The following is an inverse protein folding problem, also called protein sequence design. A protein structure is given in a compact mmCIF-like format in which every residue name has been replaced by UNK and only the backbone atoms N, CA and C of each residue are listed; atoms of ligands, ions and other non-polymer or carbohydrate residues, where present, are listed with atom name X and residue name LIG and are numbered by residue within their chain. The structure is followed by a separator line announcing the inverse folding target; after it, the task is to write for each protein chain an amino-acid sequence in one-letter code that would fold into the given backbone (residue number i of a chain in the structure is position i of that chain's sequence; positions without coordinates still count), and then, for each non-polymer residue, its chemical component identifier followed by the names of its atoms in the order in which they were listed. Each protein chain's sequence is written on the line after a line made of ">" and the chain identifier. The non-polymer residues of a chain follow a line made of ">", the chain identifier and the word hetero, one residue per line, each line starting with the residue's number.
data_IF_194632763194
#
_entry.id   IF_194632763194
#
_cell.length_a   1.000
_cell.length_b   1.000
_cell.length_c   1.000
_cell.angle_alpha   90.00
_cell.angle_beta   90.00
_cell.angle_gamma   90.00
#
_symmetry.space_group_name_H-M   'P 1'
#
loop_
_entity.id
_entity.type
_entity.pdbx_description
1 polymer ?
#
# COMPACT_ATOMS: atom_id res chain seq x y z
N UNK A 1 -69.38 -18.22 -49.07
CA UNK A 1 -69.93 -18.62 -50.05
C UNK A 1 -68.52 -19.05 -50.97
N UNK A 2 -68.19 -20.15 -51.34
CA UNK A 2 -67.43 -20.31 -52.44
C UNK A 2 -66.31 -19.78 -52.54
N UNK A 3 -65.34 -20.59 -52.54
CA UNK A 3 -64.07 -21.55 -53.56
C UNK A 3 -64.01 -20.86 -54.61
N UNK A 4 -62.70 -21.05 -55.28
CA UNK A 4 -62.22 -21.96 -56.23
C UNK A 4 -60.80 -21.89 -56.38
N UNK A 5 -59.81 -23.48 -55.95
CA UNK A 5 -59.10 -23.94 -56.38
C UNK A 5 -58.75 -23.71 -57.67
N UNK A 6 -57.36 -24.00 -57.42
CA UNK A 6 -56.71 -24.54 -59.32
C UNK A 6 -54.64 -24.30 -58.97
N UNK A 7 -53.92 -24.72 -59.52
CA UNK A 7 -54.42 -26.71 -59.94
C UNK A 7 -52.31 -26.46 -59.92
N UNK A 8 -51.41 -27.58 -59.66
CA UNK A 8 -50.44 -28.10 -60.06
C UNK A 8 -50.11 -27.87 -61.66
N UNK A 9 -48.63 -28.00 -61.82
CA UNK A 9 -48.27 -28.28 -62.82
C UNK A 9 -46.33 -28.69 -62.69
N UNK A 10 -46.24 -29.74 -62.55
CA UNK A 10 -44.66 -30.42 -62.75
C UNK A 10 -44.35 -30.49 -63.91
N UNK A 11 -43.34 -29.94 -64.52
CA UNK A 11 -42.82 -30.76 -65.43
C UNK A 11 -41.55 -29.99 -66.07
N UNK A 12 -40.27 -30.72 -65.04
CA UNK A 12 -38.92 -31.16 -65.96
C UNK A 12 -38.25 -30.19 -67.36
N UNK A 13 -37.21 -29.07 -66.73
CA UNK A 13 -35.68 -29.65 -67.70
C UNK A 13 -34.57 -29.28 -67.66
N UNK A 14 -33.82 -29.86 -67.54
CA UNK A 14 -32.62 -30.14 -67.84
C UNK A 14 -31.55 -28.88 -68.24
N UNK A 15 -30.60 -28.54 -67.08
CA UNK A 15 -29.32 -28.17 -67.22
C UNK A 15 -27.89 -28.46 -66.54
N UNK A 16 -26.81 -28.82 -67.21
CA UNK A 16 -25.53 -29.34 -66.31
C UNK A 16 -24.70 -27.85 -66.52
N UNK A 17 -23.97 -27.28 -65.02
CA UNK A 17 -23.14 -27.26 -64.96
C UNK A 17 -22.39 -26.87 -63.64
N UNK A 18 -21.22 -26.85 -63.61
CA UNK A 18 -20.15 -27.33 -62.31
C UNK A 18 -19.86 -26.16 -61.47
N UNK A 19 -19.54 -25.75 -59.95
CA UNK A 19 -19.32 -24.59 -59.55
C UNK A 19 -19.74 -24.28 -58.10
N UNK A 20 -18.36 -24.43 -57.03
CA UNK A 20 -18.48 -24.32 -55.58
C UNK A 20 -18.64 -22.93 -55.46
N UNK A 21 -19.53 -22.63 -54.07
CA UNK A 21 -19.32 -21.47 -53.68
C UNK A 21 -20.08 -20.88 -52.54
N UNK A 22 -19.67 -20.99 -51.60
CA UNK A 22 -20.47 -20.46 -50.01
C UNK A 22 -21.66 -20.70 -49.82
N UNK A 23 -22.21 -21.49 -48.96
CA UNK A 23 -23.56 -21.25 -48.34
C UNK A 23 -23.32 -20.29 -47.13
N UNK A 24 -23.47 -19.09 -47.20
CA UNK A 24 -24.34 -18.08 -45.92
C UNK A 24 -25.21 -18.70 -44.77
N UNK A 25 -24.91 -19.39 -43.96
CA UNK A 25 -25.86 -20.00 -43.09
C UNK A 25 -26.50 -18.64 -42.45
N UNK A 26 -27.76 -18.35 -41.99
CA UNK A 26 -28.71 -17.34 -41.50
C UNK A 26 -28.38 -18.51 -40.28
N UNK A 27 -28.24 -17.34 -39.33
CA UNK A 27 -28.57 -17.34 -37.46
C UNK A 27 -29.80 -17.99 -36.92
N UNK A 28 -30.25 -19.42 -36.40
CA UNK A 28 -31.01 -19.78 -36.44
C UNK A 28 -31.46 -18.60 -34.67
N UNK A 29 -33.31 -18.37 -34.67
CA UNK A 29 -33.77 -17.46 -33.59
C UNK A 29 -33.15 -17.64 -32.34
N UNK A 30 -32.78 -18.71 -32.19
CA UNK A 30 -32.17 -19.82 -30.96
C UNK A 30 -31.14 -19.04 -30.43
N UNK A 31 -29.78 -19.03 -31.73
CA UNK A 31 -28.51 -18.16 -30.91
C UNK A 31 -28.60 -16.72 -30.90
N UNK A 32 -29.52 -16.04 -32.29
CA UNK A 32 -29.57 -14.57 -31.95
C UNK A 32 -30.17 -14.37 -30.22
N UNK A 33 -31.17 -15.10 -29.95
CA UNK A 33 -31.35 -15.02 -28.19
C UNK A 33 -30.29 -15.23 -27.54
N UNK A 34 -29.25 -16.35 -27.22
CA UNK A 34 -28.01 -16.41 -26.78
C UNK A 34 -27.04 -15.01 -27.13
N UNK A 35 -26.93 -14.88 -28.29
CA UNK A 35 -26.43 -13.57 -28.32
C UNK A 35 -26.94 -12.17 -27.19
N UNK A 36 -28.10 -12.07 -27.41
CA UNK A 36 -28.51 -11.02 -26.58
C UNK A 36 -28.32 -11.76 -25.37
N UNK A 37 -28.78 -12.24 -24.68
CA UNK A 37 -28.38 -12.99 -23.16
C UNK A 37 -26.97 -12.69 -23.08
N UNK A 38 -25.89 -12.79 -23.72
CA UNK A 38 -24.42 -12.30 -23.16
C UNK A 38 -23.75 -11.10 -23.23
N UNK A 39 -24.68 -10.41 -24.15
CA UNK A 39 -24.32 -9.05 -24.12
C UNK A 39 -24.96 -8.47 -22.77
N UNK A 40 -25.93 -8.88 -21.96
CA UNK A 40 -26.81 -8.37 -21.05
C UNK A 40 -25.85 -8.75 -19.69
N UNK A 41 -24.54 -9.89 -20.03
CA UNK A 41 -23.48 -10.09 -18.92
C UNK A 41 -22.39 -9.24 -19.71
N UNK A 42 -22.44 -8.09 -19.75
CA UNK A 42 -21.47 -7.35 -20.73
C UNK A 42 -19.64 -8.43 -20.82
N UNK A 43 -20.22 -9.04 -21.64
CA UNK A 43 -19.44 -9.96 -22.60
C UNK A 43 -19.54 -9.53 -23.67
N UNK A 44 -18.41 -8.76 -24.72
CA UNK A 44 -18.49 -8.63 -26.55
C UNK A 44 -18.49 -10.32 -27.21
N UNK A 45 -18.94 -11.21 -27.13
CA UNK A 45 -19.04 -12.04 -28.00
C UNK A 45 -18.08 -11.87 -29.95
N UNK A 46 -17.14 -11.70 -29.96
CA UNK A 46 -16.73 -11.70 -31.17
C UNK A 46 -16.70 -12.84 -31.61
N UNK A 47 -18.23 -13.24 -32.30
CA UNK A 47 -18.88 -14.47 -32.69
C UNK A 47 -19.79 -14.08 -34.27
N UNK A 48 -19.12 -14.08 -35.47
CA UNK A 48 -19.94 -14.18 -36.06
C UNK A 48 -20.34 -15.02 -37.07
N UNK A 49 -20.56 -16.13 -36.41
CA UNK A 49 -21.41 -17.34 -37.19
C UNK A 49 -22.04 -18.55 -35.93
N UNK A 50 -23.12 -19.17 -36.49
CA UNK A 50 -23.16 -20.26 -35.70
C UNK A 50 -21.94 -21.36 -35.36
N UNK A 51 -21.42 -21.68 -35.99
CA UNK A 51 -20.10 -22.28 -35.50
C UNK A 51 -19.13 -22.15 -34.43
N UNK A 52 -19.02 -21.22 -34.22
CA UNK A 52 -18.15 -20.17 -33.19
C UNK A 52 -19.00 -20.32 -31.81
N UNK A 53 -20.15 -20.24 -31.76
CA UNK A 53 -21.01 -20.38 -30.99
C UNK A 53 -20.63 -21.67 -30.29
N UNK A 54 -21.29 -22.91 -30.92
CA UNK A 54 -20.69 -24.33 -31.12
C UNK A 54 -19.25 -24.97 -30.12
N UNK A 55 -18.41 -24.01 -30.70
CA UNK A 55 -17.12 -24.08 -29.73
C UNK A 55 -16.97 -23.30 -28.74
N UNK A 56 -17.85 -22.40 -28.31
CA UNK A 56 -17.80 -21.56 -27.33
C UNK A 56 -18.74 -22.16 -26.14
N UNK A 57 -19.66 -23.21 -26.30
CA UNK A 57 -20.26 -24.08 -25.27
C UNK A 57 -19.35 -25.20 -25.16
N UNK A 58 -18.43 -25.69 -25.96
CA UNK A 58 -17.58 -27.04 -25.63
C UNK A 58 -16.30 -26.72 -24.82
N UNK A 59 -15.94 -25.26 -24.59
CA UNK A 59 -15.11 -24.45 -24.01
C UNK A 59 -16.05 -24.58 -22.22
N UNK A 60 -16.67 -24.50 -21.72
CA UNK A 60 -17.42 -24.00 -21.20
C UNK A 60 -18.03 -25.53 -20.37
N UNK A 61 -18.14 -26.46 -20.85
CA UNK A 61 -18.66 -27.81 -20.37
C UNK A 61 -17.26 -28.66 -20.38
N UNK A 62 -16.32 -28.40 -19.93
CA UNK A 62 -15.18 -29.02 -19.72
C UNK A 62 -14.62 -28.98 -18.24
N UNK A 63 -15.44 -28.24 -17.36
CA UNK A 63 -14.73 -27.76 -16.13
C UNK A 63 -16.00 -28.87 -15.06
N UNK A 64 -16.99 -30.19 -15.99
CA UNK A 64 -17.59 -30.91 -14.75
C UNK A 64 -17.22 -32.26 -15.01
N UNK A 65 -16.77 -32.92 -14.10
CA UNK A 65 -16.89 -34.63 -14.10
C UNK A 65 -15.86 -34.84 -14.32
N UNK A 66 -14.89 -35.35 -13.48
CA UNK A 66 -14.33 -36.67 -13.16
C UNK A 66 -14.22 -36.99 -11.86
N UNK A 67 -14.64 -37.88 -10.79
CA UNK A 67 -14.36 -39.27 -9.98
C UNK A 67 -13.89 -38.82 -8.75
N UNK A 68 -14.52 -38.78 -7.70
CA UNK A 68 -14.68 -39.14 -6.40
C UNK A 68 -13.85 -40.77 -6.62
N UNK A 69 -12.60 -41.09 -5.78
CA UNK A 69 -12.27 -42.23 -4.79
C UNK A 69 -11.53 -41.82 -3.61
N UNK A 70 -11.95 -42.35 -2.39
CA UNK A 70 -11.00 -42.42 -1.72
C UNK A 70 -10.33 -43.27 -1.78
N UNK A 71 -8.47 -43.06 -1.36
CA UNK A 71 -7.52 -43.58 -0.96
C UNK A 71 -6.65 -42.94 0.69
N UNK A 72 -7.13 -43.80 1.46
CA UNK A 72 -6.42 -43.20 2.53
C UNK A 72 -4.46 -43.90 2.25
N UNK A 73 -4.07 -43.00 2.42
CA UNK A 73 -2.24 -43.28 2.37
C UNK A 73 -1.55 -41.70 3.18
N UNK A 74 -1.37 -42.18 4.75
CA UNK A 74 0.09 -41.40 4.85
C UNK A 74 -0.12 -39.84 5.04
N UNK A 75 -0.33 -39.81 6.32
CA UNK A 75 -0.03 -38.61 6.77
C UNK A 75 1.13 -38.07 6.50
N UNK A 76 2.10 -37.89 6.08
CA UNK A 76 3.33 -36.91 6.09
C UNK A 76 3.55 -35.57 6.15
N UNK A 77 3.73 -34.33 6.74
CA UNK A 77 3.64 -33.14 6.68
C UNK A 77 4.41 -32.39 5.86
N UNK A 78 3.51 -32.23 4.77
CA UNK A 78 4.16 -31.31 4.01
C UNK A 78 3.85 -29.76 4.12
N UNK A 79 3.78 -28.72 4.64
CA UNK A 79 3.58 -27.44 4.92
C UNK A 79 3.72 -26.66 3.28
N UNK A 80 2.19 -26.41 2.98
CA UNK A 80 2.09 -25.66 1.96
C UNK A 80 3.11 -24.37 1.79
N UNK A 81 4.25 -24.47 1.21
CA UNK A 81 5.11 -22.99 0.67
C UNK A 81 3.76 -22.40 -0.06
N UNK A 82 3.55 -21.38 0.68
CA UNK A 82 2.22 -20.26 -0.06
C UNK A 82 3.50 -19.45 -1.16
N UNK A 83 2.79 -20.05 -2.46
CA UNK A 83 3.22 -19.67 -3.25
C UNK A 83 2.00 -18.33 -3.90
N UNK A 84 2.75 -17.29 -3.57
CA UNK A 84 2.28 -15.59 -3.35
C UNK A 84 1.91 -15.32 -5.26
N UNK A 85 0.99 -15.70 -5.72
CA UNK A 85 0.23 -15.76 -7.08
C UNK A 85 -1.06 -15.57 -6.55
N UNK A 86 -1.64 -14.37 -6.13
CA UNK A 86 -3.33 -13.88 -6.15
C UNK A 86 -3.09 -12.41 -7.32
N UNK A 87 -3.60 -13.44 -8.45
CA UNK A 87 -4.08 -12.31 -9.23
C UNK A 87 -5.18 -11.17 -8.31
N UNK A 88 -4.71 -10.37 -7.56
CA UNK A 88 -5.90 -9.77 -6.65
C UNK A 88 -5.46 -8.05 -7.62
N UNK A 89 -6.20 -7.07 -8.21
CA UNK A 89 -5.91 -6.36 -8.72
C UNK A 89 -5.42 -5.10 -7.52
N UNK A 90 -4.15 -4.59 -7.70
CA UNK A 90 -2.99 -3.79 -6.96
C UNK A 90 -4.10 -2.26 -7.21
N UNK A 91 -4.84 -2.50 -5.21
CA UNK A 91 -4.74 -1.44 -4.75
C UNK A 91 -3.65 -1.11 -4.17
N UNK A 92 -3.56 -0.06 -5.03
CA UNK A 92 -2.07 0.70 -4.44
C UNK A 92 -2.65 1.52 -2.64
N UNK A 93 -2.04 1.36 -1.79
CA UNK A 93 -2.06 1.83 -0.38
C UNK A 93 -0.87 1.94 -0.34
N UNK A 94 -0.43 3.16 1.09
CA UNK A 94 0.41 3.07 1.72
C UNK A 94 0.88 2.23 2.57
N UNK A 95 2.45 1.48 2.10
CA UNK A 95 3.19 0.93 2.64
C UNK A 95 3.77 1.50 3.49
N UNK A 96 3.45 1.18 5.40
CA UNK A 96 4.04 1.35 6.31
C UNK A 96 4.76 0.80 7.29
N UNK A 97 5.54 0.42 7.72
CA UNK A 97 6.27 -0.08 8.48
C UNK A 97 4.83 -0.34 9.69
N UNK A 98 5.27 -1.91 9.68
CA UNK A 98 4.79 -2.20 11.19
C UNK A 98 4.82 -1.62 12.45
N UNK A 99 3.46 -1.00 12.88
CA UNK A 99 3.31 -0.70 14.72
C UNK A 99 2.55 -1.18 15.27
N UNK A 100 2.62 -1.66 16.54
CA UNK A 100 2.06 -1.93 17.81
C UNK A 100 1.58 -1.20 18.55
N UNK A 101 2.57 -0.38 19.18
CA UNK A 101 2.82 0.51 20.11
C UNK A 101 3.90 0.23 21.18
N UNK A 102 4.38 -0.91 20.83
CA UNK A 102 5.24 -1.87 22.09
C UNK A 102 6.89 -1.81 21.47
N UNK A 103 7.51 -1.53 21.90
CA UNK A 103 9.13 -2.20 21.72
C UNK A 103 9.71 -3.31 21.46
N UNK A 104 8.66 -4.07 20.42
CA UNK A 104 9.15 -5.26 20.09
C UNK A 104 9.60 -5.00 18.86
N UNK A 105 10.58 -6.54 19.25
CA UNK A 105 11.76 -6.31 17.85
C UNK A 105 11.26 -6.28 16.40
N UNK A 106 11.90 -5.64 15.38
CA UNK A 106 11.13 -5.54 14.21
C UNK A 106 9.55 -4.38 13.88
N UNK A 107 9.37 -3.98 15.01
CA UNK A 107 8.54 -2.73 15.10
C UNK A 107 9.09 -1.50 14.58
N UNK A 108 8.46 -0.42 13.98
CA UNK A 108 8.46 0.70 13.92
C UNK A 108 8.59 1.37 15.53
N UNK A 109 9.25 2.86 16.02
CA UNK A 109 8.89 3.45 17.15
C UNK A 109 7.71 4.21 16.94
N UNK A 110 7.19 5.39 17.85
CA UNK A 110 6.03 6.05 17.17
C UNK A 110 6.84 7.44 16.66
N UNK A 111 7.95 7.21 16.82
CA UNK A 111 8.51 8.67 16.01
C UNK A 111 8.80 8.48 14.90
N UNK A 112 9.41 7.06 14.36
CA UNK A 112 9.73 6.37 13.08
C UNK A 112 8.59 6.22 12.53
N UNK A 113 7.71 6.01 12.47
CA UNK A 113 6.72 5.77 12.07
C UNK A 113 5.65 6.46 11.68
N UNK A 114 5.92 7.67 12.84
CA UNK A 114 4.86 9.31 12.63
C UNK A 114 5.82 9.80 11.22
N UNK A 115 7.23 9.76 11.10
CA UNK A 115 7.80 10.09 10.47
C UNK A 115 7.35 9.73 8.90
N UNK A 116 7.48 9.08 8.60
CA UNK A 116 7.05 7.87 7.65
C UNK A 116 5.51 8.13 6.94
N UNK A 117 4.80 8.32 8.08
CA UNK A 117 3.42 8.43 7.32
C UNK A 117 3.17 9.55 7.00
N UNK A 118 3.87 11.01 7.86
CA UNK A 118 3.99 12.32 7.63
C UNK A 118 4.62 12.13 6.32
N UNK A 119 6.04 12.06 6.35
CA UNK A 119 6.43 11.87 4.66
C UNK A 119 5.50 11.76 3.18
N UNK A 120 4.96 10.57 3.48
CA UNK A 120 3.78 9.89 2.50
C UNK A 120 3.32 10.39 2.52
N UNK A 121 1.80 11.52 3.32
CA UNK A 121 1.12 12.16 3.22
C UNK A 121 1.00 13.31 2.68
N UNK A 122 2.66 14.04 2.87
CA UNK A 122 3.27 14.58 2.02
C UNK A 122 3.30 15.32 1.24
N UNK A 123 3.76 13.91 0.52
CA UNK A 123 3.92 13.36 -1.14
C UNK A 123 2.83 13.70 -2.19
N UNK A 124 1.55 13.06 -1.30
CA UNK A 124 0.22 13.51 -2.04
C UNK A 124 -0.21 12.20 -2.62
N UNK A 125 0.88 11.14 -2.69
CA UNK A 125 0.63 10.13 -3.84
C UNK A 125 -0.51 9.33 -3.77
N UNK A 126 -1.43 9.45 -1.76
CA UNK A 126 -1.89 8.48 -1.85
C UNK A 126 -3.48 9.38 -1.18
N UNK A 127 -4.59 8.98 -1.74
CA UNK A 127 -6.24 9.22 -0.98
C UNK A 127 -6.12 8.93 0.27
N UNK A 128 -7.36 9.81 0.80
CA UNK A 128 -7.22 9.68 2.26
C UNK A 128 -7.86 8.06 2.66
N UNK A 129 -8.31 7.54 1.70
CA UNK A 129 -9.26 5.64 1.87
C UNK A 129 -8.07 5.34 1.69
N UNK A 130 -6.87 5.24 0.82
CA UNK A 130 -5.71 4.12 0.42
C UNK A 130 -4.94 4.47 1.72
N UNK A 131 -4.97 5.83 2.29
CA UNK A 131 -3.69 5.95 3.50
C UNK A 131 -4.55 5.33 4.41
N UNK A 132 -6.03 5.38 4.85
CA UNK A 132 -6.79 4.51 6.06
C UNK A 132 -6.86 2.84 5.72
N UNK A 133 -6.38 2.71 4.29
CA UNK A 133 -6.00 0.79 4.33
C UNK A 133 -4.65 0.83 4.84
N UNK A 134 -3.49 1.58 4.36
CA UNK A 134 -2.42 1.13 4.61
C UNK A 134 -1.94 1.16 6.46
N UNK A 135 -2.56 2.19 6.99
CA UNK A 135 -2.63 2.66 8.30
C UNK A 135 -3.46 1.55 9.09
N UNK A 136 -4.75 0.74 8.63
CA UNK A 136 -5.10 -0.34 9.33
C UNK A 136 -4.36 -1.71 9.10
N UNK A 137 -3.92 -1.28 7.81
CA UNK A 137 -2.72 -2.90 7.61
C UNK A 137 -1.16 -2.89 8.07
N UNK A 138 -1.16 -1.83 8.86
CA UNK A 138 0.18 -1.52 9.24
C UNK A 138 0.13 -1.77 11.27
N UNK A 139 -1.19 -1.45 10.91
CA UNK A 139 -1.23 -1.02 12.75
C UNK A 139 -1.40 -2.53 13.12
N UNK A 140 -0.79 -2.81 14.69
CA UNK A 140 -0.95 -4.47 14.95
C UNK A 140 -0.90 -4.22 16.58
N UNK A 141 -1.52 -4.96 17.40
CA UNK A 141 -1.52 -4.95 18.95
C UNK A 141 -2.21 -4.45 19.42
N UNK A 142 -1.84 -3.46 20.30
CA UNK A 142 -2.70 -1.73 20.89
C UNK A 142 -2.97 -1.00 20.20
N UNK A 143 -1.82 -0.42 19.30
CA UNK A 143 -2.34 0.31 18.28
C UNK A 143 -3.12 -0.07 17.39
N UNK A 144 -3.67 -1.34 17.05
CA UNK A 144 -4.63 -1.80 16.53
C UNK A 144 -5.63 -1.72 16.77
N UNK A 145 -6.12 -2.06 18.36
CA UNK A 145 -7.19 -2.08 18.85
C UNK A 145 -7.70 -0.60 19.17
N UNK A 146 -7.02 0.42 19.27
CA UNK A 146 -6.95 1.88 19.03
C UNK A 146 -7.75 2.15 17.61
N UNK A 147 -7.48 1.70 16.86
CA UNK A 147 -8.27 1.84 15.61
C UNK A 147 -9.98 1.06 15.52
N UNK A 148 -9.45 -0.16 16.20
CA UNK A 148 -10.72 -0.83 16.63
C UNK A 148 -11.68 -0.24 17.46
N UNK A 149 -11.55 0.64 17.99
CA UNK A 149 -12.47 1.24 19.48
C UNK A 149 -12.66 2.36 18.21
N UNK A 150 -12.07 2.79 17.26
CA UNK A 150 -12.80 4.26 16.83
C UNK A 150 -13.83 4.09 15.52
N UNK A 151 -13.95 2.74 15.33
CA UNK A 151 -14.80 2.35 14.83
C UNK A 151 -14.30 2.33 13.14
N UNK A 152 -15.13 1.92 12.01
CA UNK A 152 -14.90 2.28 10.60
C UNK A 152 -14.90 3.34 9.67
N UNK A 153 -15.69 4.50 10.38
CA UNK A 153 -16.16 5.46 9.90
C UNK A 153 -15.32 6.81 10.42
N UNK A 154 -13.76 6.43 11.25
CA UNK A 154 -13.01 7.00 11.87
C UNK A 154 -12.15 8.18 10.69
N UNK A 155 -11.86 9.19 10.86
CA UNK A 155 -10.94 9.95 9.52
C UNK A 155 -9.77 9.52 10.14
N UNK A 156 -8.73 10.03 8.92
CA UNK A 156 -7.33 9.58 8.91
C UNK A 156 -7.14 10.78 10.55
N UNK A 157 -7.62 11.95 10.39
CA UNK A 157 -7.03 13.05 11.06
C UNK A 157 -7.66 12.32 12.72
N UNK A 158 -8.69 11.63 13.00
CA UNK A 158 -8.76 11.80 14.27
C UNK A 158 -8.36 10.35 14.38
N UNK A 159 -7.53 9.28 14.05
CA UNK A 159 -6.78 7.97 13.87
C UNK A 159 -5.36 8.78 14.61
N UNK A 160 -5.02 9.63 13.63
CA UNK A 160 -3.60 10.40 14.09
C UNK A 160 -3.74 10.76 15.74
N UNK A 161 -4.56 12.11 15.61
CA UNK A 161 -4.58 12.44 17.11
C UNK A 161 -4.78 11.58 18.64
N UNK A 162 -5.19 10.65 17.89
CA UNK A 162 -5.85 9.46 19.07
C UNK A 162 -4.50 9.24 19.55
N UNK A 163 -3.45 8.54 18.36
CA UNK A 163 -2.23 7.98 18.31
C UNK A 163 -1.08 8.77 19.05
N UNK A 164 -1.18 10.17 18.56
CA UNK A 164 -0.57 11.01 19.38
C UNK A 164 -0.79 11.28 20.27
N UNK A 165 -1.85 11.38 20.70
CA UNK A 165 -2.05 11.37 22.40
C UNK A 165 -1.69 10.22 23.39
N UNK A 166 -1.54 8.78 23.02
CA UNK A 166 -1.44 7.87 23.21
C UNK A 166 0.00 7.49 23.23
N UNK A 167 0.90 7.53 22.22
CA UNK A 167 2.43 6.91 21.96
C UNK A 167 2.82 8.35 21.95
N UNK A 168 2.48 9.71 21.70
CA UNK A 168 3.81 10.93 21.67
C UNK A 168 4.12 11.17 22.61
N UNK A 169 5.76 11.90 22.74
CA UNK A 169 6.25 12.26 23.46
C UNK A 169 5.69 12.97 24.37
N UNK A 170 5.17 13.21 25.35
CA UNK A 170 4.48 14.22 26.83
C UNK A 170 5.72 14.93 27.36
N UNK A 171 6.77 14.94 26.61
CA UNK A 171 7.59 16.35 27.17
C UNK A 171 7.40 17.87 26.55
N UNK A 172 6.82 18.61 28.11
CA UNK A 172 7.52 19.81 27.85
C UNK A 172 8.12 21.02 27.24
N UNK A 173 8.13 21.77 26.67
CA UNK A 173 8.83 22.93 26.46
C UNK A 173 10.29 23.48 27.27
N UNK A 174 9.54 23.56 28.39
CA UNK A 174 10.61 23.55 29.52
C UNK A 174 11.74 22.26 30.09
N UNK A 175 11.08 21.32 30.39
CA UNK A 175 11.81 20.37 30.39
C UNK A 175 13.29 19.83 28.76
N UNK A 176 12.67 19.87 27.51
CA UNK A 176 13.53 19.84 26.63
C UNK A 176 14.39 20.77 26.46
N UNK A 177 14.26 21.96 26.62
CA UNK A 177 15.07 22.96 27.06
C UNK A 177 16.13 23.29 28.28
N UNK A 178 15.56 22.50 29.09
CA UNK A 178 16.16 22.24 30.42
C UNK A 178 17.06 21.70 30.15
N UNK A 179 16.68 19.96 29.65
CA UNK A 179 18.11 18.70 29.24
C UNK A 179 18.76 19.28 27.76
N UNK A 180 18.35 20.01 26.89
CA UNK A 180 19.32 20.93 26.16
C UNK A 180 20.26 21.27 26.96
N UNK A 181 20.16 22.96 27.48
CA UNK A 181 21.10 23.57 28.21
C UNK A 181 21.68 22.79 29.11
N UNK A 182 21.49 21.47 29.79
CA UNK A 182 21.85 20.87 30.44
C UNK A 182 22.96 20.05 30.17
N UNK A 183 22.71 19.62 28.61
CA UNK A 183 23.57 18.68 28.23
C UNK A 183 25.21 18.52 28.66
N UNK A 184 26.17 17.66 28.76
CA UNK A 184 27.11 18.00 28.87
C UNK A 184 27.81 16.62 28.03
N UNK A 185 28.99 16.37 27.86
CA UNK A 185 29.59 15.42 27.38
C UNK A 185 30.26 14.51 28.42
N UNK A 186 29.44 12.94 28.60
CA UNK A 186 30.05 12.67 29.53
C UNK A 186 31.36 11.56 28.95
N UNK A 187 31.20 10.22 29.45
CA UNK A 187 32.10 9.47 29.19
C UNK A 187 32.72 9.15 27.48
N UNK A 188 31.16 9.85 26.76
CA UNK A 188 31.00 9.80 25.14
C UNK A 188 32.24 10.18 24.45
N UNK A 189 32.04 10.13 23.03
CA UNK A 189 32.85 10.39 21.97
C UNK A 189 32.27 11.73 21.50
N UNK A 190 32.59 13.05 20.44
CA UNK A 190 32.64 13.94 20.69
C UNK A 190 31.22 14.02 20.05
N UNK A 191 31.28 13.05 18.92
CA UNK A 191 30.34 13.10 17.70
C UNK A 191 29.27 11.98 18.29
N UNK A 192 29.18 11.35 19.18
CA UNK A 192 28.08 10.60 19.73
C UNK A 192 27.13 11.53 20.95
N UNK A 193 28.36 12.84 21.60
CA UNK A 193 27.34 13.46 22.37
C UNK A 193 26.99 14.04 21.45
N UNK A 194 27.45 14.70 20.08
CA UNK A 194 26.95 15.69 19.23
C UNK A 194 25.35 15.23 18.96
N UNK A 195 25.51 13.94 18.43
CA UNK A 195 24.49 13.17 17.97
C UNK A 195 23.18 13.69 19.37
N UNK A 196 23.32 13.28 20.91
CA UNK A 196 22.67 13.42 21.46
C UNK A 196 21.92 14.86 21.93
N UNK A 197 23.10 15.51 21.43
CA UNK A 197 22.58 16.89 21.55
C UNK A 197 21.73 17.42 20.01
N UNK A 198 21.62 17.23 19.39
CA UNK A 198 21.00 17.46 17.58
C UNK A 198 19.67 16.78 18.10
N UNK A 199 19.38 14.83 18.61
CA UNK A 199 18.00 15.04 19.10
C UNK A 199 17.39 15.42 20.19
N UNK A 200 18.18 16.38 21.30
CA UNK A 200 17.56 17.01 22.44
C UNK A 200 17.27 18.64 21.29
N UNK A 201 18.00 18.67 20.38
CA UNK A 201 17.88 19.92 19.54
C UNK A 201 16.11 19.54 18.83
N UNK A 202 16.08 18.84 18.41
CA UNK A 202 15.40 18.42 17.02
C UNK A 202 13.78 18.06 17.87
N UNK A 203 13.44 17.72 19.08
CA UNK A 203 12.12 17.78 20.36
C UNK A 203 12.31 19.20 20.57
N UNK A 204 12.95 20.48 20.59
CA UNK A 204 12.74 21.41 20.85
C UNK A 204 12.34 22.52 19.74
N UNK A 205 12.78 22.04 18.56
CA UNK A 205 12.55 22.34 17.06
C UNK A 205 11.17 21.78 16.81
N UNK A 206 10.37 20.57 17.51
CA UNK A 206 9.17 20.45 17.15
C UNK A 206 8.25 20.77 18.47
N UNK A 207 8.60 20.97 19.29
CA UNK A 207 7.69 21.35 20.31
C UNK A 207 7.57 23.30 19.95
N UNK A 208 8.22 23.63 19.03
CA UNK A 208 8.43 25.02 18.40
C UNK A 208 9.04 26.25 19.17
N UNK A 209 10.24 25.22 20.10
CA UNK A 209 10.99 26.81 21.00
C UNK A 209 12.37 27.15 20.31
N UNK A 210 12.54 26.31 19.75
CA UNK A 210 13.97 26.96 18.97
C UNK A 210 13.37 26.98 17.14
N UNK A 211 13.92 27.59 16.26
CA UNK A 211 14.21 27.58 14.91
C UNK A 211 14.92 26.62 14.61
N UNK A 212 14.73 26.14 13.08
CA UNK A 212 15.90 24.93 12.66
C UNK A 212 16.89 25.35 12.34
N UNK A 213 16.91 27.03 12.00
CA UNK A 213 18.12 27.91 11.41
C UNK A 213 18.79 28.33 12.70
N UNK A 214 18.37 27.82 14.14
CA UNK A 214 19.59 28.40 15.02
C UNK A 214 20.69 27.77 14.67
N UNK A 215 20.98 26.80 14.35
CA UNK A 215 22.67 25.94 14.12
C UNK A 215 23.67 26.97 14.97
N UNK A 216 23.79 28.12 15.52
CA UNK A 216 24.66 28.83 16.44
C UNK A 216 24.40 28.64 18.03
N UNK A 217 23.03 28.26 18.24
CA UNK A 217 22.96 27.94 19.55
C UNK A 217 23.32 26.39 19.70
N UNK A 218 22.97 25.62 18.90
CA UNK A 218 23.65 24.15 19.03
C UNK A 218 25.18 23.96 18.90
N UNK A 219 25.07 25.03 18.22
CA UNK A 219 27.01 25.27 17.87
C UNK A 219 27.83 25.72 19.48
N UNK A 220 26.86 26.55 20.33
CA UNK A 220 27.15 27.19 21.49
C UNK A 220 26.78 26.05 22.59
N UNK A 221 25.98 25.05 22.58
CA UNK A 221 25.88 24.43 23.62
C UNK A 221 26.85 23.24 24.02
N UNK A 222 26.43 23.05 22.07
CA UNK A 222 27.84 21.62 22.02
C UNK A 222 29.43 21.91 22.43
N UNK A 223 29.54 23.32 22.56
CA UNK A 223 30.87 23.79 23.14
C UNK A 223 30.76 23.91 24.64
N UNK A 224 29.47 24.52 24.93
CA UNK A 224 29.88 24.71 26.25
C UNK A 224 29.60 23.32 27.43
N UNK A 225 28.98 22.51 26.88
CA UNK A 225 29.01 20.73 27.38
C UNK A 225 30.08 19.97 27.19
N UNK A 226 31.38 20.54 26.33
CA UNK A 226 31.96 19.49 26.24
C UNK A 226 32.89 19.48 27.24
N UNK A 227 33.95 18.24 27.77
CA UNK A 227 34.95 18.53 28.28
C UNK A 227 36.39 19.19 28.24
N UNK A 228 36.22 20.10 29.55
CA UNK A 228 37.47 20.84 29.86
C UNK A 228 38.53 20.68 29.18
N UNK A 229 39.06 19.55 28.68
CA UNK A 229 40.69 19.26 28.19
C UNK A 229 39.98 19.88 26.48
N UNK A 230 39.46 19.02 26.29
CA UNK A 230 38.95 19.32 24.86
C UNK A 230 38.03 20.88 24.49
N UNK A 231 37.70 21.38 25.43
CA UNK A 231 37.49 22.81 25.30
C UNK A 231 38.29 23.92 24.99
N UNK A 232 39.49 23.57 26.13
CA UNK A 232 40.56 24.56 25.79
C UNK A 232 41.32 24.34 24.16
N UNK A 233 41.26 22.94 23.68
CA UNK A 233 41.62 23.09 22.32
C UNK A 233 40.72 23.20 20.86
N UNK A 234 39.40 23.54 21.10
CA UNK A 234 38.38 23.42 20.78
C UNK A 234 37.86 25.49 20.98
N UNK A 235 38.78 25.75 21.66
CA UNK A 235 38.45 27.26 21.31
C UNK A 235 38.68 28.07 20.48
N UNK A 236 40.15 27.82 19.90
CA UNK A 236 40.42 28.17 18.74
C UNK A 236 39.70 27.90 17.65
N UNK A 237 39.03 26.58 17.05
CA UNK A 237 38.38 25.90 16.32
C UNK A 237 37.05 26.91 16.04
N UNK A 238 35.96 27.22 17.56
CA UNK A 238 35.23 27.84 17.70
C UNK A 238 35.16 28.92 16.80
N UNK A 239 36.01 29.99 17.62
CA UNK A 239 35.78 31.26 17.06
C UNK A 239 36.23 31.16 15.54
N UNK A 240 36.66 30.06 14.56
CA UNK A 240 37.10 30.09 13.24
C UNK A 240 36.10 29.40 12.23
N UNK A 241 35.53 28.41 13.10
CA UNK A 241 34.59 27.27 12.26
C UNK A 241 33.32 27.97 12.75
N UNK A 242 32.11 28.67 11.67
CA UNK A 242 31.23 29.00 12.00
C UNK A 242 29.72 27.52 11.81
N UNK A 243 30.65 26.68 10.68
CA UNK A 243 29.54 25.66 10.30
C UNK A 243 29.77 24.95 11.96
N UNK A 244 28.18 24.44 12.27
CA UNK A 244 28.11 23.22 12.91
C UNK A 244 28.46 21.88 12.97
N UNK A 245 28.40 21.32 11.48
CA UNK A 245 29.06 19.88 10.73
C UNK A 245 30.12 19.99 11.09
N UNK A 246 30.80 21.28 10.76
CA UNK A 246 32.30 20.88 10.26
C UNK A 246 33.19 21.31 11.66
N UNK A 247 32.75 22.07 12.58
CA UNK A 247 33.27 22.00 14.28
C UNK A 247 32.61 20.74 14.94
N UNK A 248 31.72 20.05 14.91
CA UNK A 248 31.73 18.65 15.47
C UNK A 248 32.85 17.99 14.52
N UNK A 249 33.37 18.17 14.31
CA UNK A 249 34.37 16.80 12.96
C UNK A 249 35.64 17.44 13.39
N UNK A 250 36.13 18.47 13.84
CA UNK A 250 37.34 18.88 13.85
C UNK A 250 38.65 19.09 15.10
#
# INVERSE_FOLDING_TARGET
>A
MASRSQEEDESEKSGLASGGGEQERTLTDKEQKLLDALKDLNMDPRVEGGEDIGRLLRGLTKKTDEERKPRVSSFEYSRPRFSSYSETGTYHFLKLSAFSGEDNKGEATWDAFRYELHALLTEGTFTEKQSMLGLRRSMRGTAGDILRRLGPDASLHEVLKKLESTYGNIEFQESVMRKFYSCTQGAEEVTAYASRLEDLFAGAIELKTIKRGNAEILKQVLFQGLKLDLKHIAQYKYDTIDDYDRFKTE
#
